data_IF_645493110376
#
_entry.id   IF_645493110376
#
_cell.length_a   1.000
_cell.length_b   1.000
_cell.length_c   1.000
_cell.angle_alpha   90.00
_cell.angle_beta   90.00
_cell.angle_gamma   90.00
#
_symmetry.space_group_name_H-M   'P 1'
#
loop_
_entity.id
_entity.type
_entity.pdbx_description
1 polymer ?
#
# COMPACT_ATOMS: atom_id res chain seq x y z
N UNK A 1 -26.08 -2.54 21.75
CA UNK A 1 -24.45 -2.33 21.51
C UNK A 1 -24.03 -0.89 22.97
N UNK A 2 -23.96 -1.28 24.03
CA UNK A 2 -23.61 0.35 25.02
C UNK A 2 -22.26 0.70 23.94
N UNK A 3 -22.57 2.53 23.58
CA UNK A 3 -21.38 3.03 23.51
C UNK A 3 -19.92 3.10 23.80
N UNK A 4 -19.21 2.55 23.77
CA UNK A 4 -18.04 1.92 23.68
C UNK A 4 -17.04 3.20 24.81
N UNK A 5 -17.49 4.07 24.25
CA UNK A 5 -17.10 5.35 24.86
C UNK A 5 -18.13 6.24 25.68
N UNK A 6 -18.79 5.44 26.96
CA UNK A 6 -19.46 6.43 28.02
C UNK A 6 -17.91 6.56 29.05
N UNK A 7 -18.54 7.52 29.59
CA UNK A 7 -17.31 7.89 30.57
C UNK A 7 -16.69 7.19 31.97
N UNK A 8 -17.89 6.09 31.90
CA UNK A 8 -17.35 5.02 32.60
C UNK A 8 -16.08 3.99 31.80
N UNK A 9 -16.28 3.83 30.59
CA UNK A 9 -15.33 2.94 29.88
C UNK A 9 -14.04 3.62 29.61
N UNK A 10 -14.21 4.88 29.47
CA UNK A 10 -12.83 5.95 29.72
C UNK A 10 -12.31 6.07 30.76
N UNK A 11 -12.64 6.47 31.51
CA UNK A 11 -12.11 5.86 33.33
C UNK A 11 -11.77 4.34 33.60
N UNK A 12 -12.30 3.37 32.70
CA UNK A 12 -11.79 2.46 33.49
C UNK A 12 -10.29 1.98 32.13
N UNK A 13 -10.49 2.61 31.45
CA UNK A 13 -9.18 2.39 30.66
C UNK A 13 -8.11 2.75 30.62
N UNK A 14 -8.18 4.83 31.05
CA UNK A 14 -7.27 5.18 31.80
C UNK A 14 -6.79 4.41 32.89
N UNK A 15 -7.68 4.21 34.02
CA UNK A 15 -7.15 3.50 34.95
C UNK A 15 -6.51 2.02 35.67
N UNK A 16 -6.68 1.45 34.11
CA UNK A 16 -6.51 0.34 33.85
C UNK A 16 -5.34 0.22 33.51
N UNK A 17 -5.08 0.94 32.07
CA UNK A 17 -4.06 1.45 31.96
C UNK A 17 -2.44 1.29 32.25
N UNK A 18 -2.73 2.77 33.64
CA UNK A 18 -1.96 2.87 34.71
C UNK A 18 -1.38 1.65 35.64
N UNK A 19 -1.89 1.18 35.82
CA UNK A 19 -1.98 -0.19 36.98
C UNK A 19 -1.35 -1.06 36.27
N UNK A 20 -1.23 -1.12 34.84
CA UNK A 20 -0.84 -2.45 34.33
C UNK A 20 0.97 -2.04 33.82
N UNK A 21 1.26 -0.97 33.90
CA UNK A 21 2.14 -0.48 33.52
C UNK A 21 3.69 -1.31 33.91
N UNK A 22 4.34 -1.45 32.80
CA UNK A 22 5.54 -2.41 33.22
C UNK A 22 5.64 -3.83 33.60
N UNK A 23 3.91 -4.51 33.70
CA UNK A 23 3.58 -6.05 34.40
C UNK A 23 3.04 -6.63 32.56
N UNK A 24 1.96 -6.09 32.35
CA UNK A 24 1.03 -6.46 31.04
C UNK A 24 0.47 -5.52 30.21
N UNK A 25 2.08 -5.22 29.62
CA UNK A 25 2.06 -4.14 27.88
C UNK A 25 1.40 -4.53 27.05
N UNK A 26 0.90 -5.85 26.80
CA UNK A 26 0.21 -6.22 25.86
C UNK A 26 -1.27 -5.88 25.79
N UNK A 27 -1.74 -6.36 27.13
CA UNK A 27 -3.11 -5.48 27.49
C UNK A 27 -3.04 -3.96 27.88
N UNK A 28 -1.91 -3.39 27.54
CA UNK A 28 -2.03 -1.53 27.63
C UNK A 28 -2.45 -1.50 26.14
N UNK A 29 -1.61 -2.28 25.48
CA UNK A 29 -2.06 -1.88 23.81
C UNK A 29 -3.22 -2.16 23.45
N UNK A 30 -3.84 -3.53 23.76
CA UNK A 30 -5.24 -3.60 23.78
C UNK A 30 -6.36 -2.43 24.60
N UNK A 31 -6.10 -1.82 25.37
CA UNK A 31 -6.98 -0.44 26.00
C UNK A 31 -6.74 0.39 25.33
N UNK A 32 -5.33 1.14 24.64
CA UNK A 32 -5.00 2.19 23.51
C UNK A 32 -5.96 1.78 22.34
N UNK A 33 -6.16 0.49 22.06
CA UNK A 33 -6.70 0.38 20.99
C UNK A 33 -8.56 0.29 21.04
N UNK A 34 -8.78 -0.01 22.35
CA UNK A 34 -10.50 0.14 22.56
C UNK A 34 -10.48 1.99 22.74
N UNK A 35 -9.69 2.54 23.09
CA UNK A 35 -9.66 4.61 23.36
C UNK A 35 -9.87 4.59 21.67
N UNK A 36 -9.15 4.59 21.02
CA UNK A 36 -8.86 4.29 19.48
C UNK A 36 -10.39 4.14 18.68
N UNK A 37 -10.66 2.90 18.92
CA UNK A 37 -12.34 2.26 18.34
C UNK A 37 -13.37 2.60 18.94
N UNK A 38 -13.24 3.55 19.82
CA UNK A 38 -14.27 4.76 20.85
C UNK A 38 -14.66 6.22 19.55
N UNK A 39 -13.46 6.15 18.70
CA UNK A 39 -13.65 7.08 17.84
C UNK A 39 -14.43 8.48 17.96
N UNK A 40 -13.90 9.14 19.51
CA UNK A 40 -14.94 10.29 20.09
C UNK A 40 -13.92 11.22 20.00
N UNK A 41 -14.24 12.70 20.55
CA UNK A 41 -13.01 13.30 21.27
C UNK A 41 -12.60 13.33 22.22
N UNK A 42 -13.39 12.45 23.38
CA UNK A 42 -13.26 12.34 24.61
C UNK A 42 -12.34 11.25 24.68
N UNK A 43 -12.70 10.13 23.60
CA UNK A 43 -11.38 8.97 23.66
C UNK A 43 -10.09 9.16 23.33
N UNK A 44 -10.06 10.27 21.93
CA UNK A 44 -8.87 10.22 21.61
C UNK A 44 -8.55 11.58 22.68
N UNK A 45 -9.20 12.38 23.29
CA UNK A 45 -8.10 13.26 24.58
C UNK A 45 -7.46 12.09 25.76
N UNK A 46 -8.35 11.34 26.34
CA UNK A 46 -7.65 10.24 26.95
C UNK A 46 -6.83 9.49 26.26
N UNK A 47 -6.47 8.45 24.86
CA UNK A 47 -5.76 8.11 24.21
C UNK A 47 -4.45 9.15 24.14
N UNK A 48 -4.74 10.57 23.94
CA UNK A 48 -3.12 11.37 23.18
C UNK A 48 -2.48 11.67 25.11
N UNK A 49 -3.61 12.03 26.08
CA UNK A 49 -2.65 11.65 27.13
C UNK A 49 -1.54 10.64 27.49
N UNK A 50 -2.37 9.05 27.23
CA UNK A 50 -1.48 7.82 27.33
C UNK A 50 -0.61 8.08 26.60
N UNK A 51 -0.90 8.22 24.99
CA UNK A 51 0.69 7.90 24.67
C UNK A 51 1.65 8.59 24.70
N UNK A 52 0.97 10.01 24.82
CA UNK A 52 2.19 10.65 25.45
C UNK A 52 3.26 10.84 26.52
N UNK A 53 2.70 9.51 27.39
CA UNK A 53 3.14 9.38 28.75
C UNK A 53 4.05 8.10 28.70
N UNK A 54 3.99 7.16 29.75
CA UNK A 54 4.88 5.83 29.33
C UNK A 54 4.42 4.79 27.99
N UNK A 55 4.91 4.76 27.11
CA UNK A 55 4.46 3.68 26.26
C UNK A 55 4.81 2.33 26.59
N UNK A 56 3.85 1.38 26.13
CA UNK A 56 4.06 0.14 26.85
C UNK A 56 5.48 -0.54 25.51
N UNK A 57 6.23 -1.23 26.64
CA UNK A 57 7.69 -2.01 26.33
C UNK A 57 7.28 -3.03 25.30
N UNK A 58 6.72 -3.94 25.63
CA UNK A 58 6.59 -5.01 24.69
C UNK A 58 4.81 -4.85 24.46
N UNK A 59 4.61 -6.05 23.29
CA UNK A 59 3.27 -6.17 22.51
C UNK A 59 3.28 -5.73 21.30
N UNK A 60 2.02 -5.48 20.55
CA UNK A 60 1.84 -4.86 19.54
C UNK A 60 1.08 -3.53 18.83
N UNK A 61 2.11 -2.67 18.87
CA UNK A 61 1.68 -1.13 18.50
C UNK A 61 1.05 -1.36 17.25
N UNK A 62 0.59 -2.19 16.41
CA UNK A 62 0.06 -2.15 14.91
C UNK A 62 -1.20 -2.40 15.09
N UNK A 63 -1.78 -2.89 15.81
CA UNK A 63 -3.27 -2.25 16.13
C UNK A 63 -3.85 -1.62 16.41
N UNK A 64 -3.02 -0.11 16.91
CA UNK A 64 -3.53 1.25 16.57
C UNK A 64 -3.69 1.51 15.22
N UNK A 65 -3.24 1.34 14.33
CA UNK A 65 -2.85 1.79 13.14
C UNK A 65 -4.31 1.79 12.44
N UNK A 66 -4.83 0.73 12.21
CA UNK A 66 -6.26 1.15 11.80
C UNK A 66 -7.32 1.71 12.29
N UNK A 67 -7.70 1.72 13.37
CA UNK A 67 -8.54 2.35 14.33
C UNK A 67 -8.12 4.17 13.98
N UNK A 68 -7.08 4.22 14.47
CA UNK A 68 -6.20 5.23 13.76
C UNK A 68 -6.15 6.27 12.76
N UNK A 69 -6.23 5.16 11.57
CA UNK A 69 -6.50 5.81 10.10
C UNK A 69 -7.88 6.10 9.62
N UNK A 70 -8.66 4.72 10.49
CA UNK A 70 -10.54 4.90 10.08
C UNK A 70 -11.26 6.47 10.67
N UNK A 71 -10.24 7.39 11.44
CA UNK A 71 -10.57 8.61 11.74
C UNK A 71 -9.46 9.85 12.02
N UNK A 72 -9.36 10.14 10.41
CA UNK A 72 -7.96 10.33 10.05
C UNK A 72 -8.06 11.99 11.09
N UNK A 73 -9.54 12.88 11.07
CA UNK A 73 -9.84 14.12 11.61
C UNK A 73 -9.02 13.89 12.95
N UNK A 74 -9.99 13.00 13.98
CA UNK A 74 -9.51 12.70 15.42
C UNK A 74 -8.02 12.35 15.28
N UNK A 75 -7.29 11.55 14.83
CA UNK A 75 -6.31 11.25 14.62
C UNK A 75 -4.97 12.55 14.89
N UNK A 76 -5.56 13.57 13.48
CA UNK A 76 -4.75 15.07 13.56
C UNK A 76 -4.71 15.46 14.79
N UNK A 77 -5.84 15.40 15.78
CA UNK A 77 -5.63 15.89 17.03
C UNK A 77 -4.45 15.71 18.00
N UNK A 78 -3.69 14.42 17.48
CA UNK A 78 -2.91 13.65 18.22
C UNK A 78 -1.60 14.39 17.81
N UNK A 79 -1.41 14.91 17.12
CA UNK A 79 -0.19 15.54 16.14
C UNK A 79 -0.02 17.26 16.49
N UNK A 80 1.01 17.26 16.51
CA UNK A 80 2.50 17.15 16.05
C UNK A 80 3.03 16.68 17.56
N UNK A 81 2.70 16.44 18.60
CA UNK A 81 2.67 16.30 19.83
C UNK A 81 3.16 14.23 19.64
N UNK A 82 2.71 13.72 19.46
CA UNK A 82 3.26 11.99 18.99
C UNK A 82 4.24 12.04 18.27
N UNK A 83 4.47 12.85 16.72
CA UNK A 83 6.10 12.97 16.70
C UNK A 83 7.40 12.93 17.33
N UNK A 84 7.15 13.51 18.50
CA UNK A 84 8.49 13.14 19.68
C UNK A 84 8.69 11.73 19.99
N UNK A 85 7.83 10.75 19.74
CA UNK A 85 7.55 9.17 19.74
C UNK A 85 8.07 8.65 18.45
N UNK A 86 8.47 9.15 17.57
CA UNK A 86 8.73 8.36 16.32
C UNK A 86 10.19 7.55 16.33
N UNK A 87 10.66 7.75 17.51
CA UNK A 87 11.93 6.79 17.70
C UNK A 87 11.48 5.85 18.45
N UNK A 88 10.41 5.44 19.35
CA UNK A 88 10.27 4.38 19.98
C UNK A 88 10.19 2.95 19.13
N UNK A 89 10.55 2.26 19.45
CA UNK A 89 10.89 0.87 18.90
C UNK A 89 9.92 0.34 18.70
N UNK A 90 8.36 -0.12 19.28
CA UNK A 90 7.01 -0.72 18.52
C UNK A 90 6.32 0.72 18.53
N UNK A 91 5.92 1.88 18.42
CA UNK A 91 5.43 2.84 18.38
C UNK A 91 5.78 3.99 16.88
N UNK A 92 6.86 3.92 16.80
CA UNK A 92 7.71 4.25 15.79
C UNK A 92 6.85 4.06 14.65
N UNK A 93 7.00 2.56 14.36
CA UNK A 93 6.52 2.42 13.07
C UNK A 93 5.11 2.57 13.03
N UNK A 94 3.71 2.92 14.14
CA UNK A 94 2.59 3.54 13.62
C UNK A 94 2.37 4.54 13.94
N UNK A 95 3.53 6.07 14.12
CA UNK A 95 3.97 7.26 13.91
C UNK A 95 4.44 7.16 12.44
N UNK A 96 5.06 6.55 12.00
CA UNK A 96 5.54 6.47 10.57
C UNK A 96 4.51 6.84 9.93
N UNK A 97 3.62 6.01 9.77
CA UNK A 97 2.61 5.26 8.97
C UNK A 97 1.32 7.08 9.03
N UNK A 98 1.20 7.07 10.00
CA UNK A 98 0.07 8.09 10.68
C UNK A 98 0.44 8.95 10.54
N UNK A 99 1.81 9.73 10.56
CA UNK A 99 2.70 11.26 9.78
C UNK A 99 2.31 11.25 8.19
N UNK A 100 2.48 10.11 7.60
CA UNK A 100 2.79 9.79 6.02
C UNK A 100 1.12 10.22 5.68
N UNK A 101 0.43 9.43 6.30
CA UNK A 101 -1.28 9.50 5.76
C UNK A 101 -2.12 11.08 5.96
N UNK A 102 -1.69 11.17 7.32
CA UNK A 102 -2.18 12.91 7.53
C UNK A 102 -1.11 14.00 6.73
N UNK A 103 -0.78 14.00 6.38
CA UNK A 103 0.13 14.91 5.12
C UNK A 103 -0.80 14.60 3.87
N UNK A 104 -0.49 13.41 3.28
CA UNK A 104 -1.40 13.34 2.02
C UNK A 104 -2.85 13.40 2.39
N UNK A 105 -3.59 13.69 3.16
CA UNK A 105 -5.35 14.43 3.86
C UNK A 105 -4.88 15.62 3.91
N UNK A 106 -3.89 16.47 3.86
CA UNK A 106 -3.64 17.58 4.55
C UNK A 106 -3.87 17.78 5.79
N UNK A 107 -4.22 16.98 6.68
CA UNK A 107 -4.32 17.21 8.05
C UNK A 107 -2.95 17.54 8.83
N UNK A 108 -1.85 17.31 8.27
CA UNK A 108 -0.98 17.20 8.72
C UNK A 108 0.24 18.53 7.80
N UNK A 109 1.16 19.43 8.50
CA UNK A 109 2.30 19.90 7.53
C UNK A 109 3.27 19.49 7.10
N UNK A 110 3.93 19.19 5.97
CA UNK A 110 5.64 18.96 5.62
C UNK A 110 6.27 19.65 6.86
N UNK A 111 5.90 21.65 7.25
CA UNK A 111 6.33 22.33 7.69
C UNK A 111 6.58 21.52 9.67
N UNK A 112 5.66 21.19 10.33
CA UNK A 112 5.33 20.47 11.10
C UNK A 112 6.42 19.05 11.10
N UNK A 113 6.39 18.08 10.04
CA UNK A 113 7.47 17.12 10.10
C UNK A 113 8.58 17.47 10.31
N UNK A 114 8.96 18.64 9.59
CA UNK A 114 10.31 19.69 9.92
C UNK A 114 10.29 19.91 11.30
N UNK A 115 10.33 20.15 11.69
CA UNK A 115 9.96 21.16 13.76
C UNK A 115 10.36 19.35 14.40
N UNK A 116 9.84 18.38 14.15
CA UNK A 116 10.30 16.74 15.13
C UNK A 116 11.76 15.92 13.74
N UNK A 117 12.26 16.63 13.15
CA UNK A 117 13.16 15.74 12.18
C UNK A 117 13.73 14.86 13.10
N UNK A 118 14.11 15.32 14.31
CA UNK A 118 15.15 14.34 14.58
C UNK A 118 14.85 12.90 15.25
N UNK A 119 13.85 12.77 16.03
CA UNK A 119 13.20 11.45 16.41
C UNK A 119 12.60 10.78 14.94
N UNK A 120 12.37 11.55 14.18
CA UNK A 120 11.88 10.95 12.66
C UNK A 120 12.90 10.06 12.29
N UNK A 121 13.70 10.83 11.95
CA UNK A 121 15.49 10.71 11.26
C UNK A 121 16.22 9.16 12.46
N UNK A 122 15.69 9.53 13.79
CA UNK A 122 16.09 8.54 14.40
C UNK A 122 15.45 7.03 14.26
N UNK A 123 13.97 6.92 14.29
CA UNK A 123 12.98 6.07 14.64
C UNK A 123 13.19 5.28 12.68
N UNK A 124 13.78 6.03 11.79
CA UNK A 124 14.05 4.97 10.75
C UNK A 124 15.63 4.57 10.49
N UNK A 125 16.65 5.22 11.71
CA UNK A 125 17.73 4.66 11.87
C UNK A 125 17.64 3.20 12.27
N UNK A 126 16.49 3.27 13.51
CA UNK A 126 16.56 2.34 14.26
C UNK A 126 15.93 0.79 13.25
N UNK A 127 15.21 1.18 12.84
CA UNK A 127 14.19 -0.07 11.91
C UNK A 127 15.55 -0.42 10.85
N UNK A 128 16.17 0.69 9.98
CA UNK A 128 16.88 0.21 9.43
C UNK A 128 17.89 -0.66 10.11
N UNK A 129 18.49 -0.61 11.18
CA UNK A 129 19.50 -1.80 11.80
C UNK A 129 18.37 -2.68 12.35
N UNK A 130 17.31 -2.78 12.27
CA UNK A 130 16.40 -4.18 12.85
C UNK A 130 16.60 -5.00 10.96
N UNK A 131 16.47 -4.30 10.04
CA UNK A 131 16.77 -4.76 8.56
C UNK A 131 18.33 -5.58 8.45
N UNK A 132 19.07 -4.69 9.04
CA UNK A 132 20.56 -5.60 8.85
C UNK A 132 20.57 -6.46 10.25
N UNK A 133 19.81 -6.22 11.08
CA UNK A 133 20.12 -7.37 11.99
C UNK A 133 19.58 -8.85 11.37
N UNK A 134 18.47 -8.71 10.71
CA UNK A 134 17.60 -9.99 10.22
C UNK A 134 16.79 -10.32 10.87
N UNK A 135 15.86 -8.83 11.93
CA UNK A 135 14.49 -8.70 12.39
C UNK A 135 13.73 -8.54 11.79
N UNK A 136 13.89 -7.65 10.60
CA UNK A 136 12.85 -6.71 9.65
C UNK A 136 13.15 -7.28 8.44
N UNK A 137 12.24 -7.64 7.69
CA UNK A 137 11.62 -7.75 6.36
C UNK A 137 12.26 -6.68 5.71
N UNK A 138 12.36 -6.05 4.73
CA UNK A 138 12.90 -5.00 3.74
C UNK A 138 11.38 -4.13 3.56
N UNK A 139 10.40 -4.56 2.94
CA UNK A 139 9.15 -4.42 2.78
C UNK A 139 8.18 -3.35 4.15
N UNK A 140 9.00 -3.62 5.57
CA UNK A 140 8.48 -3.02 6.22
C UNK A 140 9.04 -1.52 6.67
N UNK A 141 10.46 -1.31 5.95
CA UNK A 141 10.66 -0.22 5.69
C UNK A 141 10.18 1.25 4.74
N UNK A 142 9.41 0.73 3.85
CA UNK A 142 7.93 1.23 2.82
C UNK A 142 7.89 2.50 3.56
N UNK A 143 7.16 2.17 4.82
CA UNK A 143 6.51 3.57 5.41
C UNK A 143 7.75 4.96 5.93
N UNK A 144 8.58 4.16 6.41
CA UNK A 144 10.07 5.16 6.49
C UNK A 144 10.55 5.86 5.00
N UNK A 145 10.64 5.35 4.45
CA UNK A 145 10.48 5.73 2.89
C UNK A 145 10.12 6.97 2.52
N UNK A 146 8.83 6.70 2.62
CA UNK A 146 7.68 7.61 1.97
C UNK A 146 8.02 8.89 3.08
N UNK A 147 8.02 8.56 4.54
CA UNK A 147 8.20 9.85 5.35
C UNK A 147 9.39 10.29 5.17
N UNK A 148 10.63 10.27 5.06
CA UNK A 148 11.75 10.65 5.03
C UNK A 148 11.53 11.59 3.65
N UNK A 149 10.76 10.53 2.44
CA UNK A 149 10.80 11.59 1.21
C UNK A 149 9.81 12.97 1.80
N UNK A 150 8.56 13.37 2.46
CA UNK A 150 8.01 14.33 2.74
C UNK A 150 9.71 15.31 3.92
N UNK A 151 10.17 14.52 4.59
CA UNK A 151 11.52 15.36 5.38
C UNK A 151 12.09 15.95 4.33
N UNK A 152 12.98 15.32 3.31
CA UNK A 152 13.81 15.52 2.55
C UNK A 152 15.12 16.67 3.24
N UNK A 153 15.64 15.66 4.25
CA UNK A 153 16.71 16.10 4.88
C UNK A 153 18.11 15.36 4.71
N UNK A 154 19.19 15.93 4.78
CA UNK A 154 20.38 15.38 3.72
C UNK A 154 20.49 13.60 4.28
N UNK A 155 20.51 13.76 5.81
CA UNK A 155 20.76 12.53 6.06
C UNK A 155 19.56 11.17 6.19
N UNK A 156 18.02 11.66 5.79
CA UNK A 156 17.34 10.81 5.32
C UNK A 156 17.24 10.76 3.91
N UNK A 157 18.03 11.28 3.27
CA UNK A 157 18.38 11.26 1.31
C UNK A 157 19.58 10.14 1.20
N UNK A 158 20.40 10.26 2.35
CA UNK A 158 21.52 8.96 2.50
C UNK A 158 20.85 7.40 2.98
N UNK A 159 19.90 7.54 3.81
CA UNK A 159 19.49 6.43 4.12
C UNK A 159 18.22 5.92 3.27
N UNK A 160 17.70 6.68 2.46
CA UNK A 160 16.83 6.30 1.35
C UNK A 160 17.61 5.59 -0.02
N UNK A 161 18.84 6.14 -0.25
CA UNK A 161 19.89 6.02 -1.34
C UNK A 161 20.35 4.52 -0.39
N UNK A 162 20.46 3.86 0.98
CA UNK A 162 20.86 2.97 1.25
C UNK A 162 19.68 1.70 0.83
N UNK A 163 18.35 2.29 1.33
CA UNK A 163 16.91 1.56 0.92
C UNK A 163 16.92 1.27 -0.22
N UNK A 164 17.17 1.95 -1.79
CA UNK A 164 17.35 1.84 -3.11
C UNK A 164 18.47 0.62 -3.42
N UNK A 165 19.35 0.92 -2.29
CA UNK A 165 20.16 -0.57 -3.02
C UNK A 165 19.84 -1.98 -2.30
N UNK A 166 19.12 -2.25 -1.92
CA UNK A 166 18.14 -3.14 -1.40
C UNK A 166 17.53 -3.86 -2.66
N UNK A 167 17.60 -5.29 -2.80
CA UNK A 167 17.04 -5.96 -3.60
C UNK A 167 15.53 -6.21 -3.22
N UNK A 168 14.63 -5.94 -2.58
CA UNK A 168 13.42 -5.68 -2.25
C UNK A 168 12.90 -4.69 -2.92
N UNK A 169 11.46 -5.29 -4.24
CA UNK A 169 11.13 -4.16 -5.41
C UNK A 169 10.03 -3.27 -4.57
N UNK A 170 9.58 -3.69 -3.80
CA UNK A 170 8.00 -2.68 -3.23
C UNK A 170 9.14 -1.65 -2.23
N UNK A 171 9.98 -1.93 -1.69
CA UNK A 171 11.21 -0.53 -0.90
C UNK A 171 12.03 -0.02 -1.77
N UNK A 172 12.10 -0.99 -2.84
CA UNK A 172 13.00 0.08 -3.87
C UNK A 172 12.40 1.13 -4.50
N UNK A 173 11.07 0.90 -4.92
CA UNK A 173 9.96 1.68 -5.42
C UNK A 173 9.60 2.79 -4.46
N UNK A 174 9.57 2.23 -3.29
CA UNK A 174 9.37 3.76 -1.89
C UNK A 174 10.48 4.72 -1.98
N UNK A 175 11.55 3.99 -2.31
CA UNK A 175 13.01 4.65 -1.99
C UNK A 175 12.72 5.43 -3.36
N UNK A 176 12.75 5.52 -4.56
CA UNK A 176 12.66 5.88 -5.96
C UNK A 176 11.88 7.21 -5.64
N UNK A 177 10.42 6.61 -5.67
CA UNK A 177 9.38 7.68 -5.32
C UNK A 177 10.06 8.55 -4.30
N UNK A 178 10.51 8.76 -3.34
CA UNK A 178 11.01 9.64 -2.41
C UNK A 178 11.98 10.50 -3.26
N UNK A 179 12.97 10.06 -3.46
CA UNK A 179 13.92 10.58 -4.60
C UNK A 179 13.82 11.59 -5.28
N UNK A 180 12.87 10.89 -6.10
CA UNK A 180 12.36 11.62 -7.66
C UNK A 180 11.31 12.75 -7.00
N UNK A 181 10.87 12.77 -5.95
CA UNK A 181 9.95 13.75 -5.59
C UNK A 181 10.62 15.06 -4.99
N UNK A 182 11.56 14.37 -4.16
CA UNK A 182 13.18 15.58 -3.41
C UNK A 182 13.72 16.02 -4.72
N UNK A 183 13.71 16.09 -6.29
CA UNK A 183 14.25 16.47 -7.28
C UNK A 183 15.54 15.56 -7.29
N UNK A 184 16.04 14.53 -6.48
CA UNK A 184 17.23 13.32 -6.49
C UNK A 184 17.07 12.89 -7.86
N UNK A 185 18.46 12.75 -8.49
CA UNK A 185 18.54 11.71 -9.39
C UNK A 185 18.97 10.39 -9.07
N UNK A 186 17.75 9.39 -9.83
CA UNK A 186 17.49 7.97 -9.39
C UNK A 186 18.49 6.92 -11.28
N UNK A 187 19.22 6.32 -10.86
CA UNK A 187 20.10 5.54 -11.93
C UNK A 187 18.44 4.91 -12.71
N UNK A 188 18.79 5.12 -13.95
CA UNK A 188 17.74 3.87 -14.79
C UNK A 188 17.65 2.61 -14.32
N UNK A 189 18.89 2.04 -14.18
CA UNK A 189 18.75 1.07 -13.65
C UNK A 189 18.25 0.19 -13.22
N UNK A 190 17.91 1.43 -11.45
CA UNK A 190 16.89 0.90 -10.46
C UNK A 190 15.47 0.87 -10.50
N UNK A 191 15.22 1.96 -11.69
CA UNK A 191 13.79 2.25 -12.40
C UNK A 191 13.53 1.13 -13.24
N UNK A 192 14.46 0.62 -13.86
CA UNK A 192 14.70 -0.86 -14.26
C UNK A 192 13.91 -1.79 -13.89
N UNK A 193 14.42 -2.00 -12.76
CA UNK A 193 14.37 -3.16 -12.01
C UNK A 193 12.84 -2.99 -11.84
N UNK A 194 12.44 -2.14 -10.78
CA UNK A 194 10.85 -1.70 -10.42
C UNK A 194 9.71 -2.36 -11.76
N UNK A 195 9.71 -1.41 -12.88
CA UNK A 195 9.34 -1.42 -13.84
C UNK A 195 9.10 -2.89 -14.39
N UNK A 196 10.08 -3.92 -14.34
CA UNK A 196 10.23 -5.08 -15.19
C UNK A 196 8.98 -5.79 -13.75
N UNK A 197 9.22 -5.72 -12.32
CA UNK A 197 8.30 -6.81 -12.00
C UNK A 197 6.83 -6.66 -11.92
N UNK A 198 6.58 -7.72 -12.01
CA UNK A 198 4.84 -7.61 -12.32
C UNK A 198 3.91 -7.23 -11.04
N UNK A 199 4.78 -7.40 -9.62
CA UNK A 199 3.36 -7.41 -8.77
C UNK A 199 3.54 -5.47 -8.51
N UNK A 200 4.77 -5.06 -9.10
CA UNK A 200 4.88 -2.99 -9.01
C UNK A 200 4.72 -2.71 -10.00
N UNK A 201 5.11 -2.96 -11.18
CA UNK A 201 4.81 -2.03 -12.71
C UNK A 201 3.65 -1.09 -12.64
N UNK A 202 2.38 -1.93 -12.68
CA UNK A 202 1.36 -0.90 -13.00
C UNK A 202 0.74 0.53 -11.93
N UNK A 203 1.36 -0.03 -10.62
CA UNK A 203 1.31 1.14 -9.04
C UNK A 203 2.64 1.55 -9.73
N UNK A 204 3.90 1.15 -9.89
CA UNK A 204 4.57 2.37 -10.20
C UNK A 204 4.49 3.25 -11.26
N UNK A 205 4.12 2.69 -12.41
CA UNK A 205 3.69 3.93 -13.59
C UNK A 205 2.88 5.06 -12.98
N UNK A 206 1.76 4.21 -12.19
CA UNK A 206 0.97 5.68 -11.78
C UNK A 206 1.69 6.39 -11.01
N UNK A 207 2.68 6.10 -10.03
CA UNK A 207 3.08 6.94 -8.99
C UNK A 207 3.79 7.79 -9.94
N UNK A 208 4.61 7.23 -10.75
CA UNK A 208 5.69 7.94 -11.95
C UNK A 208 4.51 9.02 -12.98
N UNK A 209 3.85 8.94 -13.37
CA UNK A 209 2.06 9.64 -14.00
C UNK A 209 1.89 10.90 -13.01
N UNK A 210 1.20 10.90 -11.59
CA UNK A 210 0.92 11.27 -10.84
C UNK A 210 1.81 12.61 -10.29
N UNK A 211 3.42 12.10 -10.51
CA UNK A 211 4.27 12.81 -10.25
C UNK A 211 4.88 14.20 -11.39
N UNK A 212 4.45 13.78 -12.74
CA UNK A 212 4.46 14.04 -13.97
C UNK A 212 6.06 13.78 -14.30
N UNK A 213 6.31 12.27 -13.99
CA UNK A 213 7.58 11.82 -14.33
C UNK A 213 7.81 10.43 -15.43
N UNK A 214 6.18 10.09 -15.95
CA UNK A 214 6.14 8.98 -16.68
C UNK A 214 7.67 9.06 -17.52
N UNK A 215 7.92 9.86 -18.34
CA UNK A 215 9.08 9.65 -19.21
C UNK A 215 10.41 9.39 -18.46
N UNK A 216 10.79 8.27 -17.32
CA UNK A 216 11.41 8.01 -16.85
C UNK A 216 11.19 6.38 -16.99
N UNK A 217 9.83 5.72 -16.95
CA UNK A 217 9.54 4.62 -17.12
C UNK A 217 10.00 3.77 -18.46
N UNK A 218 10.30 2.73 -18.68
CA UNK A 218 11.41 2.12 -19.79
C UNK A 218 10.09 1.74 -20.71
N UNK A 219 9.94 2.02 -21.77
CA UNK A 219 9.10 2.02 -23.13
C UNK A 219 8.87 0.44 -22.98
N UNK A 220 9.77 -0.38 -22.87
CA UNK A 220 9.15 -1.80 -22.90
C UNK A 220 8.31 -2.52 -22.02
N UNK A 221 8.17 -1.36 -21.15
CA UNK A 221 7.35 -1.93 -19.82
C UNK A 221 6.12 -0.74 -19.58
N UNK A 222 6.27 0.21 -20.15
CA UNK A 222 5.08 1.61 -20.24
C UNK A 222 4.12 0.76 -22.06
N UNK A 223 3.79 0.03 -21.98
CA UNK A 223 2.90 -0.91 -23.04
C UNK A 223 1.69 -1.03 -22.38
N UNK A 224 0.39 -0.58 -22.70
CA UNK A 224 -0.75 -1.18 -22.92
C UNK A 224 -1.08 -2.47 -22.39
N UNK A 225 -0.19 -3.46 -22.83
CA UNK A 225 -0.20 -5.23 -22.94
C UNK A 225 0.41 -5.14 -21.68
N UNK A 226 1.55 -4.61 -21.48
CA UNK A 226 2.73 -4.84 -19.87
C UNK A 226 1.99 -4.43 -18.90
N UNK A 227 1.09 -3.13 -18.82
CA UNK A 227 0.08 -2.72 -17.82
C UNK A 227 -0.73 -3.58 -17.40
N UNK A 228 -1.31 -4.07 -18.40
CA UNK A 228 -2.75 -4.70 -18.36
C UNK A 228 -2.11 -6.36 -17.78
N UNK A 229 -1.37 -6.62 -17.81
CA UNK A 229 -0.82 -7.95 -17.39
C UNK A 229 0.09 -7.29 -15.40
N UNK A 230 0.17 -6.75 -15.61
CA UNK A 230 0.54 -6.28 -13.87
C UNK A 230 -1.09 -5.94 -13.19
N UNK A 231 -1.75 -5.43 -14.05
CA UNK A 231 -3.19 -5.25 -13.41
C UNK A 231 -3.71 -6.23 -12.98
N UNK A 232 -3.65 -7.68 -13.74
CA UNK A 232 -4.21 -8.61 -13.77
C UNK A 232 -3.50 -9.36 -12.58
N UNK A 233 -1.92 -9.47 -12.57
CA UNK A 233 -0.55 -10.06 -11.90
C UNK A 233 -1.15 -10.12 -10.36
N UNK A 234 -1.41 -8.35 -10.17
CA UNK A 234 -1.87 -7.75 -8.33
C UNK A 234 -3.46 -8.53 -8.38
N UNK A 235 -4.22 -8.14 -8.98
CA UNK A 235 -5.44 -9.07 -9.07
C UNK A 235 -5.42 -10.51 -8.10
N UNK A 236 -5.14 -11.12 -9.11
CA UNK A 236 -4.45 -12.54 -8.73
C UNK A 236 -3.76 -13.16 -7.43
N UNK A 237 -2.64 -12.46 -7.26
CA UNK A 237 -1.85 -12.33 -6.29
C UNK A 237 -2.16 -12.47 -5.05
N UNK A 238 -3.32 -11.89 -4.51
CA UNK A 238 -4.04 -11.85 -2.86
C UNK A 238 -4.40 -13.51 -2.80
N UNK A 239 -5.18 -13.73 -3.73
CA UNK A 239 -5.94 -14.60 -4.17
C UNK A 239 -5.34 -16.19 -4.10
N UNK A 240 -3.85 -15.81 -4.88
CA UNK A 240 -3.22 -17.60 -5.68
C UNK A 240 -1.99 -17.18 -5.30
N UNK A 241 -1.33 -18.01 -3.63
CA UNK A 241 -0.12 -18.59 -3.74
C UNK A 241 0.74 -18.75 -5.09
N UNK A 242 0.22 -19.60 -5.99
CA UNK A 242 0.95 -20.07 -7.13
C UNK A 242 0.12 -20.07 -8.32
N UNK A 243 0.17 -19.54 -9.44
CA UNK A 243 -0.49 -19.17 -10.86
C UNK A 243 0.20 -18.42 -11.79
N UNK A 244 -0.18 -18.98 -13.03
CA UNK A 244 0.51 -18.39 -14.25
C UNK A 244 -0.15 -17.16 -15.37
N UNK A 245 0.20 -16.62 -15.63
CA UNK A 245 -0.43 -15.63 -16.33
C UNK A 245 0.57 -15.18 -17.65
N UNK A 246 -0.34 -16.02 -19.20
CA UNK A 246 0.20 -15.83 -20.35
C UNK A 246 -0.47 -15.18 -21.21
N UNK A 247 0.33 -14.51 -21.88
CA UNK A 247 -0.68 -13.46 -22.42
C UNK A 247 -1.02 -14.45 -24.41
N UNK A 248 -2.61 -14.05 -24.39
CA UNK A 248 -2.71 -14.67 -25.63
C UNK A 248 -3.01 -14.27 -26.65
N UNK A 249 -3.28 -13.03 -26.51
CA UNK A 249 -3.72 -11.91 -27.63
C UNK A 249 -4.64 -10.65 -27.44
N UNK A 250 -4.48 -9.78 -28.27
CA UNK A 250 -5.55 -8.56 -28.26
C UNK A 250 -6.51 -8.68 -29.17
N UNK A 251 -7.68 -8.58 -28.69
CA UNK A 251 -9.12 -8.15 -29.49
C UNK A 251 -9.89 -7.02 -29.16
N UNK A 252 -10.64 -6.96 -30.65
CA UNK A 252 -11.75 -5.88 -30.26
C UNK A 252 -12.79 -6.11 -30.33
N UNK A 253 -13.73 -5.89 -29.46
CA UNK A 253 -15.71 -5.94 -29.39
C UNK A 253 -16.17 -4.71 -28.81
N UNK A 254 -17.29 -4.80 -29.13
CA UNK A 254 -18.45 -3.47 -28.99
C UNK A 254 -18.73 -3.73 -27.07
N UNK A 255 -18.19 -3.08 -27.29
CA UNK A 255 -18.77 -2.43 -25.07
C UNK A 255 -19.27 -1.22 -24.97
N UNK A 256 -20.57 -1.18 -24.67
CA UNK A 256 -21.50 0.22 -24.50
C UNK A 256 -21.51 0.99 -25.61
N UNK A 257 -21.97 0.47 -26.68
CA UNK A 257 -21.81 0.76 -28.02
C UNK A 257 -20.38 1.66 -29.09
N UNK A 258 -19.53 1.34 -28.74
CA UNK A 258 -18.13 2.01 -28.74
C UNK A 258 -17.12 0.48 -28.79
N UNK A 259 -16.42 0.36 -30.47
CA UNK A 259 -15.31 -0.57 -30.02
C UNK A 259 -13.97 -0.06 -29.54
N UNK A 260 -14.09 -1.18 -28.45
CA UNK A 260 -12.93 -1.07 -27.32
C UNK A 260 -11.70 -1.87 -27.54
N UNK A 261 -11.14 -2.11 -27.44
CA UNK A 261 -9.62 -3.25 -27.05
C UNK A 261 -9.31 -3.96 -25.76
N UNK A 262 -9.42 -4.87 -26.01
CA UNK A 262 -8.96 -6.26 -25.17
C UNK A 262 -7.56 -6.71 -24.85
N UNK A 263 -6.92 -6.53 -23.80
CA UNK A 263 -5.87 -7.51 -23.72
C UNK A 263 -6.02 -8.81 -23.25
N UNK A 264 -5.84 -10.05 -23.83
CA UNK A 264 -6.10 -11.45 -23.19
C UNK A 264 -5.37 -12.37 -22.95
N UNK A 265 -5.51 -12.47 -21.61
CA UNK A 265 -4.32 -13.27 -21.12
C UNK A 265 -5.18 -14.86 -20.50
N UNK A 266 -4.26 -16.03 -20.27
CA UNK A 266 -4.65 -17.32 -19.90
C UNK A 266 -4.07 -17.16 -18.26
N UNK A 267 -4.77 -17.68 -17.56
CA UNK A 267 -4.66 -17.76 -16.07
C UNK A 267 -4.29 -19.50 -15.70
N UNK A 268 -3.39 -19.82 -15.55
CA UNK A 268 -3.38 -20.95 -14.93
C UNK A 268 -3.04 -21.27 -13.61
N UNK A 269 -3.97 -22.11 -12.80
CA UNK A 269 -4.09 -22.30 -11.52
C UNK A 269 -3.88 -23.51 -10.65
N UNK A 270 -3.35 -24.44 -9.97
CA UNK A 270 -2.90 -25.56 -9.96
C UNK A 270 -4.07 -26.25 -9.62
N UNK A 271 -3.93 -27.57 -10.63
CA UNK A 271 -5.23 -28.96 -10.02
C UNK A 271 -5.07 -29.43 -9.65
N UNK A 272 -6.15 -30.62 -9.55
CA UNK A 272 -5.50 -32.01 -8.69
C UNK A 272 -4.42 -32.69 -9.64
N UNK A 273 -3.70 -33.56 -9.22
CA UNK A 273 -3.08 -34.46 -9.92
C UNK A 273 -1.46 -33.37 -10.34
N UNK A 274 -1.11 -32.24 -9.92
CA UNK A 274 -0.36 -31.38 -10.75
C UNK A 274 -1.26 -31.00 -12.25
N UNK A 275 -2.00 -31.04 -12.27
CA UNK A 275 -2.81 -30.31 -13.93
C UNK A 275 -2.93 -28.95 -13.34
N UNK A 276 -2.72 -28.23 -14.25
CA UNK A 276 -3.60 -26.93 -14.55
C UNK A 276 -5.19 -26.61 -15.10
N UNK A 277 -5.74 -26.08 -13.92
CA UNK A 277 -6.95 -25.45 -14.71
C UNK A 277 -6.58 -24.19 -15.22
N UNK A 278 -6.90 -24.30 -16.29
CA UNK A 278 -6.23 -22.63 -17.53
C UNK A 278 -7.73 -22.28 -17.92
N UNK A 279 -7.75 -20.94 -17.23
CA UNK A 279 -9.27 -19.79 -17.86
C UNK A 279 -8.53 -18.22 -18.62
N UNK A 280 -9.21 -18.56 -19.37
CA UNK A 280 -9.65 -16.90 -19.49
C UNK A 280 -9.68 -15.41 -19.40
N UNK A 281 -8.61 -14.84 -18.97
CA UNK A 281 -8.47 -13.88 -18.01
C UNK A 281 -8.63 -12.20 -19.41
N UNK A 282 -9.04 -11.40 -19.03
CA UNK A 282 -9.70 -10.26 -19.64
C UNK A 282 -9.01 -8.92 -19.27
N UNK A 283 -8.22 -8.26 -19.49
CA UNK A 283 -7.81 -6.77 -19.31
C UNK A 283 -8.46 -6.01 -20.32
N UNK A 284 -9.45 -4.53 -19.60
CA UNK A 284 -10.20 -3.90 -20.76
C UNK A 284 -11.21 -3.55 -19.82
N UNK A 285 -11.74 -2.72 -20.59
CA UNK A 285 -11.97 -2.16 -22.09
C UNK A 285 -10.69 -0.89 -21.99
N UNK A 286 -10.17 -0.60 -23.41
CA UNK A 286 -9.28 0.04 -23.06
C UNK A 286 -9.12 0.87 -24.88
N UNK A 287 -9.31 2.43 -24.73
CA UNK A 287 -10.21 2.85 -26.38
C UNK A 287 -8.75 2.51 -27.21
N UNK A 288 -9.19 2.09 -28.38
CA UNK A 288 -8.36 1.97 -29.55
C UNK A 288 -7.70 3.30 -29.95
N UNK A 289 -6.49 2.78 -30.03
CA UNK A 289 -5.21 4.50 -30.38
C UNK A 289 -5.61 5.20 -29.27
N UNK A 290 -5.55 5.13 -28.37
CA UNK A 290 -5.34 6.33 -26.89
C UNK A 290 -3.81 6.51 -27.34
N UNK A 291 -3.97 7.08 -26.88
CA UNK A 291 -2.32 7.87 -26.45
C UNK A 291 -2.20 7.71 -24.72
N UNK A 292 -3.25 8.26 -24.28
CA UNK A 292 -3.25 7.90 -22.62
C UNK A 292 -3.55 6.55 -22.33
N UNK A 293 -2.66 5.87 -21.46
CA UNK A 293 -3.06 4.17 -20.84
C UNK A 293 -3.65 4.42 -19.68
N UNK A 294 -4.66 3.33 -19.45
CA UNK A 294 -5.48 3.08 -18.91
C UNK A 294 -5.27 2.15 -17.89
N UNK A 295 -4.42 2.33 -16.95
CA UNK A 295 -4.17 1.14 -16.02
C UNK A 295 -4.73 0.12 -15.36
N UNK A 296 -6.24 0.71 -15.06
CA UNK A 296 -7.14 -0.23 -14.21
C UNK A 296 -8.23 -0.62 -15.35
N UNK A 297 -8.21 -1.47 -15.90
CA UNK A 297 -9.59 -1.93 -16.67
C UNK A 297 -10.62 -2.36 -16.06
N UNK A 298 -12.09 -1.33 -16.29
CA UNK A 298 -13.50 -1.38 -15.27
C UNK A 298 -13.82 -2.99 -15.93
N UNK A 299 -13.74 -3.89 -16.53
CA UNK A 299 -14.13 -5.15 -16.73
C UNK A 299 -12.57 -6.00 -16.84
N UNK A 300 -11.91 -5.02 -16.32
CA UNK A 300 -10.18 -6.92 -15.89
C UNK A 300 -10.58 -7.81 -14.64
N UNK A 301 -10.25 -9.34 -15.34
CA UNK A 301 -11.28 -10.16 -14.41
C UNK A 301 -10.70 -11.57 -15.27
N UNK A 302 -11.35 -12.60 -15.12
CA UNK A 302 -11.52 -14.25 -15.13
C UNK A 302 -12.74 -14.28 -15.56
N UNK A 303 -12.87 -15.37 -16.96
CA UNK A 303 -14.03 -15.86 -17.19
C UNK A 303 -14.22 -17.68 -16.64
N UNK A 304 -15.05 -17.51 -15.72
CA UNK A 304 -14.60 -19.02 -14.44
C UNK A 304 -15.91 -20.21 -15.14
N UNK A 305 -16.71 -19.73 -16.50
CA UNK A 305 -17.74 -20.43 -16.13
C UNK A 305 -17.21 -21.85 -17.33
N UNK A 306 -16.04 -21.93 -17.87
CA UNK A 306 -15.18 -22.89 -18.66
C UNK A 306 -13.54 -22.54 -19.25
N UNK A 307 -13.07 -24.06 -18.94
CA UNK A 307 -11.27 -24.05 -19.34
C UNK A 307 -11.36 -23.29 -20.86
N UNK A 308 -10.17 -22.55 -20.77
CA UNK A 308 -9.53 -21.94 -21.76
C UNK A 308 -9.32 -23.25 -23.24
N UNK A 309 -9.93 -22.21 -24.01
CA UNK A 309 -9.71 -22.92 -25.20
C UNK A 309 -9.01 -22.04 -26.29
N UNK A 310 -8.01 -22.03 -27.16
CA UNK A 310 -7.56 -21.35 -28.05
C UNK A 310 -8.43 -20.85 -29.61
N UNK A 311 -9.00 -21.94 -29.57
CA UNK A 311 -10.20 -22.05 -30.66
C UNK A 311 -11.35 -21.26 -30.76
N UNK A 312 -11.92 -20.70 -29.25
CA UNK A 312 -12.95 -20.06 -28.83
C UNK A 312 -12.95 -19.26 -28.35
N UNK A 313 -11.26 -18.19 -28.38
CA UNK A 313 -10.83 -17.57 -27.47
C UNK A 313 -12.35 -16.35 -27.85
N UNK A 314 -12.70 -16.25 -28.70
CA UNK A 314 -13.36 -15.09 -29.46
C UNK A 314 -15.01 -14.77 -28.53
N UNK A 315 -15.07 -16.74 -28.47
CA UNK A 315 -16.54 -16.50 -27.64
C UNK A 315 -15.96 -16.59 -26.99
N UNK A 316 -15.26 -17.12 -26.00
CA UNK A 316 -15.30 -16.77 -24.50
C UNK A 316 -14.94 -15.23 -24.05
N UNK A 317 -14.49 -14.43 -24.71
CA UNK A 317 -14.39 -12.69 -24.79
C UNK A 317 -15.78 -12.84 -24.50
N UNK A 318 -16.60 -12.96 -25.72
CA UNK A 318 -17.93 -12.33 -25.61
C UNK A 318 -18.86 -12.76 -24.85
N UNK A 319 -18.76 -14.16 -24.02
CA UNK A 319 -19.86 -14.56 -23.03
C UNK A 319 -19.42 -14.34 -22.00
N UNK A 320 -18.07 -14.05 -21.73
CA UNK A 320 -17.53 -13.14 -20.36
C UNK A 320 -18.20 -11.78 -20.41
N UNK A 321 -17.99 -10.84 -21.65
CA UNK A 321 -18.86 -9.69 -21.67
C UNK A 321 -20.19 -9.56 -21.00
N UNK A 322 -20.74 -10.44 -21.76
CA UNK A 322 -22.60 -10.71 -21.38
C UNK A 322 -22.58 -11.08 -20.10
N UNK A 323 -21.87 -11.56 -19.08
CA UNK A 323 -22.19 -11.78 -18.47
C UNK A 323 -21.58 -10.73 -17.19
N UNK A 324 -20.59 -9.47 -17.62
CA UNK A 324 -20.41 -8.26 -16.60
C UNK A 324 -21.36 -7.50 -17.14
N UNK A 325 -22.13 -7.15 -18.39
CA UNK A 325 -23.19 -6.79 -18.62
C UNK A 325 -24.71 -6.90 -18.09
N UNK A 326 -24.66 -8.64 -17.18
CA UNK A 326 -25.86 -8.79 -16.42
C UNK A 326 -25.64 -8.48 -15.13
N UNK A 327 -24.47 -8.43 -14.28
CA UNK A 327 -24.18 -8.16 -13.23
C UNK A 327 -23.98 -6.52 -13.06
N UNK A 328 -24.32 -5.88 -13.76
CA UNK A 328 -24.32 -4.14 -13.62
C UNK A 328 -25.74 -3.66 -14.08
N UNK A 329 -26.66 -4.26 -14.24
CA UNK A 329 -28.98 -4.53 -14.02
C UNK A 329 -29.35 -4.24 -12.41
#
# INVERSE_FOLDING_TARGET
>A
MLPLADESTLAFAEEAYKKLEGQENEVQYRLLQLLAEGQTTESFAVLKRLLLSSLPKTGNAILLQKPLLDSAELTATLFPDLLQKANDPLFGTVVAVLAHRLVQDSLLTIQTLKAYKAPILQGAKNEWQLLLDGSYEPWELTRWARLLGLLNEPEGTTLLRSMLAQKDIPLKQAAIEALLSNGQAVPASEISKVAADRSQRVYFFEALQEMGKESLFPPLYATQKSLAESDLFTMFADDYEEFTLTYVGQRSATYQGALQQFHLFKLGLPGEEGQRNEYLCVAGPYKSGAKEKVLYGKLSGVYGDETFDPKKITQQLKAYLQQKDSDEE
#
